data_IF_914978749030
#
_entry.id   IF_914978749030
#
_cell.length_a   1.000
_cell.length_b   1.000
_cell.length_c   1.000
_cell.angle_alpha   90.00
_cell.angle_beta   90.00
_cell.angle_gamma   90.00
#
_symmetry.space_group_name_H-M   'P 1'
#
loop_
_entity.id
_entity.type
_entity.pdbx_description
1 polymer ?
#
# COMPACT_ATOMS: atom_id res chain seq x y z
N UNK A 1 7.23 20.88 17.01
CA UNK A 1 6.61 20.20 15.92
C UNK A 1 8.01 18.84 16.06
N UNK A 2 7.07 17.32 16.55
CA UNK A 2 7.75 16.26 16.26
C UNK A 2 7.70 15.88 15.05
N UNK A 3 9.19 16.05 15.08
CA UNK A 3 9.81 15.34 13.32
C UNK A 3 9.69 13.65 13.16
N UNK A 4 8.83 13.16 12.29
CA UNK A 4 8.18 11.87 12.14
C UNK A 4 9.05 11.39 11.31
N UNK A 5 9.89 10.56 11.52
CA UNK A 5 11.12 9.87 10.76
C UNK A 5 10.48 8.79 10.11
N UNK A 6 11.07 8.78 8.78
CA UNK A 6 10.29 7.98 8.10
C UNK A 6 10.08 6.64 8.40
N UNK A 7 8.79 5.90 8.82
CA UNK A 7 9.41 4.44 9.59
C UNK A 7 8.89 3.56 8.34
N UNK A 8 10.32 2.74 8.21
CA UNK A 8 10.61 2.13 6.90
C UNK A 8 9.22 0.81 6.68
N UNK A 9 8.86 1.42 5.48
CA UNK A 9 7.64 0.06 4.94
C UNK A 9 8.63 -1.42 4.12
N UNK A 10 10.06 -1.10 4.09
CA UNK A 10 10.46 -2.23 3.14
C UNK A 10 10.93 -3.45 4.45
N UNK A 11 11.26 -2.96 5.67
CA UNK A 11 11.23 -3.74 7.05
C UNK A 11 9.93 -4.46 6.89
N UNK A 12 8.26 -3.99 6.93
CA UNK A 12 7.60 -5.02 6.60
C UNK A 12 7.45 -5.89 5.19
N UNK A 13 7.92 -5.40 4.60
CA UNK A 13 7.99 -6.11 3.05
C UNK A 13 8.96 -7.32 3.39
N UNK A 14 9.99 -6.96 4.33
CA UNK A 14 11.42 -8.40 4.60
C UNK A 14 10.55 -9.10 5.85
N UNK A 15 9.17 -8.38 6.66
CA UNK A 15 9.28 -9.45 7.54
C UNK A 15 7.49 -10.75 6.76
N UNK A 16 7.64 -11.03 5.47
CA UNK A 16 6.59 -11.48 4.55
C UNK A 16 7.13 -12.70 5.21
N UNK A 17 5.89 -13.95 5.61
CA UNK A 17 6.33 -15.09 5.65
C UNK A 17 5.41 -15.63 4.48
N UNK A 18 6.38 -16.67 3.90
CA UNK A 18 5.08 -17.43 2.71
C UNK A 18 4.27 -18.27 3.51
N UNK A 19 2.98 -18.61 2.47
CA UNK A 19 2.27 -19.36 3.40
C UNK A 19 1.63 -18.52 4.23
N UNK A 20 1.82 -17.37 4.57
CA UNK A 20 0.99 -16.54 5.71
C UNK A 20 0.64 -15.32 5.35
N UNK A 21 -0.70 -14.83 6.27
CA UNK A 21 -1.21 -13.42 5.87
C UNK A 21 -0.26 -12.53 6.18
N UNK A 22 -0.37 -10.64 5.15
CA UNK A 22 0.94 -10.02 5.68
C UNK A 22 0.73 -9.39 6.48
N UNK A 23 2.02 -9.07 7.28
CA UNK A 23 2.48 -7.74 8.69
C UNK A 23 1.67 -7.52 8.27
N UNK A 24 0.83 -7.50 9.74
CA UNK A 24 -0.39 -6.16 10.25
C UNK A 24 -0.02 -4.78 9.78
N UNK A 25 0.73 -4.19 9.71
CA UNK A 25 1.74 -3.21 9.52
C UNK A 25 1.19 -2.37 8.57
N UNK A 26 1.03 -3.70 7.50
CA UNK A 26 0.75 -3.36 5.68
C UNK A 26 -0.92 -3.07 5.58
N UNK A 27 -1.54 -3.59 6.35
CA UNK A 27 -2.90 -3.33 6.56
C UNK A 27 -3.75 -2.18 6.91
N UNK A 28 -2.59 -1.34 8.08
CA UNK A 28 -3.15 -0.82 8.91
C UNK A 28 -2.76 0.57 9.00
N UNK A 29 -1.53 0.87 8.52
CA UNK A 29 -0.25 1.74 9.08
C UNK A 29 -1.38 3.07 7.85
N UNK A 30 -1.34 4.30 7.91
CA UNK A 30 -1.85 5.49 7.23
C UNK A 30 -0.41 5.79 6.23
N UNK A 31 0.79 5.68 6.56
CA UNK A 31 1.92 5.93 5.37
C UNK A 31 2.27 4.89 4.51
N UNK A 32 1.61 3.19 4.92
CA UNK A 32 1.51 2.44 3.88
C UNK A 32 0.31 2.45 2.78
N UNK A 33 -0.79 2.88 3.53
CA UNK A 33 -1.60 3.16 2.55
C UNK A 33 -1.41 4.42 1.49
N UNK A 34 -0.93 5.34 2.42
CA UNK A 34 -0.20 6.67 1.28
C UNK A 34 0.79 6.40 0.52
N UNK A 35 1.45 5.58 0.32
CA UNK A 35 2.52 4.46 -0.35
C UNK A 35 1.52 3.76 -1.02
N UNK A 36 0.79 2.86 -0.97
CA UNK A 36 -0.04 2.47 -1.89
C UNK A 36 -0.90 3.08 -2.70
N UNK A 37 -1.71 4.32 -2.48
CA UNK A 37 -2.07 5.11 -3.31
C UNK A 37 -1.25 6.03 -4.29
N UNK A 38 0.29 6.50 -3.96
CA UNK A 38 1.25 6.45 -4.63
C UNK A 38 1.69 6.06 -5.61
N UNK A 39 1.97 4.68 -5.29
CA UNK A 39 2.44 3.48 -6.21
C UNK A 39 1.96 2.64 -6.96
N UNK A 40 0.57 2.14 -6.62
CA UNK A 40 -0.49 1.30 -7.29
C UNK A 40 -1.63 2.13 -8.05
N UNK A 41 -2.36 3.00 -7.39
CA UNK A 41 -3.55 3.47 -7.96
C UNK A 41 -2.85 4.59 -9.09
N UNK A 42 -2.16 5.43 -8.38
CA UNK A 42 -2.07 6.61 -9.55
C UNK A 42 -1.19 6.39 -10.66
N UNK A 43 -0.31 4.64 -10.80
CA UNK A 43 0.96 4.88 -11.69
C UNK A 43 0.23 3.23 -12.34
N UNK A 44 -0.72 2.71 -12.10
CA UNK A 44 -1.15 1.73 -12.70
C UNK A 44 -2.07 1.90 -13.09
N UNK A 45 -2.56 0.63 -14.33
CA UNK A 45 -4.22 0.65 -14.94
C UNK A 45 -5.22 0.23 -13.97
N UNK A 46 -6.58 1.14 -13.66
CA UNK A 46 -7.55 0.69 -12.93
C UNK A 46 -8.46 0.33 -13.84
N UNK A 47 -9.87 -0.57 -13.74
CA UNK A 47 -10.47 -0.86 -14.39
C UNK A 47 -11.93 0.31 -14.21
N UNK A 48 -11.68 1.03 -14.76
CA UNK A 48 -13.30 1.89 -14.11
C UNK A 48 -14.80 1.62 -14.60
N UNK A 49 -15.04 0.68 -15.54
CA UNK A 49 -16.28 0.80 -16.09
C UNK A 49 -16.47 -0.19 -17.48
N UNK A 50 -17.56 -0.40 -17.76
CA UNK A 50 -17.99 -1.00 -19.34
C UNK A 50 -18.23 -0.29 -20.26
N UNK A 51 -17.92 -0.22 -21.26
CA UNK A 51 -18.39 0.59 -22.59
C UNK A 51 -19.36 1.08 -22.51
N UNK A 52 -20.72 -0.06 -22.52
CA UNK A 52 -22.21 0.42 -22.05
C UNK A 52 -22.57 1.54 -20.80
N UNK A 53 -21.51 1.84 -20.46
CA UNK A 53 -22.41 2.17 -19.10
C UNK A 53 -22.40 3.43 -19.39
N UNK A 54 -22.25 4.14 -20.48
CA UNK A 54 -22.30 5.80 -21.22
C UNK A 54 -22.85 5.80 -22.40
#
# INVERSE_FOLDING_TARGET
MLTRLPSDISALLEARADGHSLPAGLYTREDVFEADIDVFFHKHWICIGLDCDV
#
